data_IF_009179929904
#
_entry.id   IF_009179929904
#
_cell.length_a   1.000
_cell.length_b   1.000
_cell.length_c   1.000
_cell.angle_alpha   90.00
_cell.angle_beta   90.00
_cell.angle_gamma   90.00
#
_symmetry.space_group_name_H-M   'P 1'
#
loop_
_entity.id
_entity.type
_entity.pdbx_description
1 polymer ?
#
# COMPACT_ATOMS: atom_id res chain seq x y z
N UNK A 1 8.50 3.31 12.37
CA UNK A 1 8.42 3.38 13.84
C UNK A 1 10.12 2.76 13.72
N UNK A 2 10.32 1.83 13.13
CA UNK A 2 11.59 1.47 13.29
C UNK A 2 12.96 2.17 12.22
N UNK A 3 14.14 3.23 12.74
CA UNK A 3 14.32 3.36 11.61
C UNK A 3 15.80 2.19 10.92
N UNK A 4 15.62 2.68 9.37
CA UNK A 4 16.66 2.31 8.86
C UNK A 4 16.80 0.64 8.47
N UNK A 5 15.29 -0.01 8.87
CA UNK A 5 15.21 -1.34 8.87
C UNK A 5 15.42 -2.12 7.52
N UNK A 6 14.48 -1.27 6.71
CA UNK A 6 14.46 -1.47 5.24
C UNK A 6 16.17 -1.30 4.41
N UNK A 7 17.19 -0.48 5.10
CA UNK A 7 18.10 0.25 4.40
C UNK A 7 18.94 -0.70 4.08
N UNK A 8 19.54 -0.73 2.84
CA UNK A 8 20.80 -2.54 2.40
C UNK A 8 21.66 -2.33 3.35
N UNK A 9 22.17 -1.22 3.87
CA UNK A 9 23.91 -1.10 4.75
C UNK A 9 23.65 -1.19 5.78
N UNK A 10 22.57 -0.71 6.34
CA UNK A 10 21.92 -0.53 8.22
C UNK A 10 20.53 -1.12 8.15
N UNK A 11 20.49 -2.00 7.45
CA UNK A 11 18.96 -2.40 7.85
C UNK A 11 19.31 -3.59 8.67
N UNK A 12 18.32 -3.81 9.46
CA UNK A 12 18.14 -5.02 10.70
C UNK A 12 16.66 -5.72 10.94
N UNK A 13 16.92 -7.09 11.63
CA UNK A 13 16.03 -7.88 11.73
C UNK A 13 15.03 -7.33 13.16
N UNK A 14 13.89 -7.24 12.95
CA UNK A 14 12.87 -7.10 14.26
C UNK A 14 12.37 -8.19 15.10
N UNK A 15 13.32 -9.28 14.89
CA UNK A 15 12.93 -10.38 16.03
C UNK A 15 12.79 -10.12 17.37
N UNK A 16 13.88 -8.86 17.55
CA UNK A 16 14.11 -8.73 19.03
C UNK A 16 13.06 -7.74 19.77
N UNK A 17 11.57 -7.38 18.98
CA UNK A 17 10.48 -6.66 18.98
C UNK A 17 9.69 -7.45 19.18
N UNK A 18 9.45 -8.77 18.99
CA UNK A 18 8.54 -9.45 18.58
C UNK A 18 7.31 -9.74 20.25
N UNK A 19 7.71 -9.82 21.18
CA UNK A 19 7.29 -9.44 22.11
C UNK A 19 6.05 -8.49 22.74
N UNK A 20 7.65 -7.52 22.27
CA UNK A 20 6.65 -6.18 22.36
C UNK A 20 5.26 -5.67 21.32
N UNK A 21 5.98 -5.91 19.90
CA UNK A 21 4.85 -6.03 18.76
C UNK A 21 3.76 -6.97 19.02
N UNK A 22 3.53 -7.88 19.64
CA UNK A 22 2.68 -8.81 19.97
C UNK A 22 2.17 -8.03 20.95
N UNK A 23 2.37 -8.04 22.02
CA UNK A 23 1.54 -6.62 22.96
C UNK A 23 0.72 -5.88 22.65
N UNK A 24 1.23 -4.87 21.70
CA UNK A 24 0.52 -3.37 21.11
C UNK A 24 -0.44 -4.58 20.45
N UNK A 25 -0.35 -6.00 19.60
CA UNK A 25 -1.27 -5.76 18.60
C UNK A 25 -2.58 -6.77 19.56
N UNK A 26 -2.22 -6.92 20.22
CA UNK A 26 -3.19 -7.60 21.70
C UNK A 26 -3.67 -6.40 21.90
N UNK A 27 -3.74 -5.76 22.53
CA UNK A 27 -3.67 -4.72 23.36
C UNK A 27 -4.66 -3.79 22.06
N UNK A 28 -4.15 -3.53 20.99
CA UNK A 28 -5.01 -2.69 19.60
C UNK A 28 -6.51 -3.48 19.07
N UNK A 29 -6.21 -4.95 19.43
CA UNK A 29 -7.50 -5.65 19.01
C UNK A 29 -8.79 -6.24 20.84
N UNK A 30 -7.88 -5.75 21.87
CA UNK A 30 -8.73 -5.82 23.05
C UNK A 30 -9.38 -4.27 23.02
N UNK A 31 -9.07 -3.19 22.19
CA UNK A 31 -9.95 -2.50 22.37
C UNK A 31 -10.40 -1.73 21.02
N UNK A 32 -10.44 -2.91 20.25
CA UNK A 32 -11.18 -3.10 18.17
C UNK A 32 -10.50 -1.98 18.03
N UNK A 33 -9.27 -1.42 17.66
CA UNK A 33 -8.36 -0.31 17.28
C UNK A 33 -7.81 -1.11 15.46
N UNK A 34 -8.08 -0.74 14.89
CA UNK A 34 -7.77 -1.30 13.45
C UNK A 34 -6.64 -0.63 13.12
N UNK A 35 -5.20 -1.72 12.90
CA UNK A 35 -4.10 -0.12 12.61
C UNK A 35 -3.81 -0.31 11.24
N UNK A 36 -2.95 0.58 10.82
CA UNK A 36 -2.79 0.92 9.14
C UNK A 36 -1.48 1.54 9.29
N UNK A 37 -0.41 1.20 7.93
CA UNK A 37 0.55 1.81 7.83
C UNK A 37 0.95 2.36 6.56
N UNK A 38 1.29 3.41 6.17
CA UNK A 38 1.83 4.25 4.90
C UNK A 38 3.12 3.95 4.65
N UNK A 39 4.00 3.09 3.93
CA UNK A 39 5.48 3.85 3.72
C UNK A 39 5.22 4.56 2.77
N UNK A 40 6.54 5.33 3.30
CA UNK A 40 6.68 6.80 2.01
C UNK A 40 6.73 6.80 0.70
N UNK A 41 6.89 7.83 0.23
CA UNK A 41 7.00 8.10 -1.65
C UNK A 41 7.75 7.33 -2.22
N UNK A 42 9.07 6.58 -1.45
CA UNK A 42 10.29 6.53 -2.31
C UNK A 42 9.51 4.78 -1.99
N UNK A 43 8.59 4.66 -1.45
CA UNK A 43 7.79 2.80 -1.96
C UNK A 43 7.01 3.65 -2.96
N UNK A 44 7.89 2.70 -4.31
CA UNK A 44 7.44 2.81 -5.84
C UNK A 44 7.63 1.42 -6.74
N UNK A 45 6.57 0.93 -6.55
CA UNK A 45 5.86 -0.48 -7.27
C UNK A 45 6.18 -0.14 -8.96
N UNK A 46 5.72 1.19 -9.39
CA UNK A 46 5.79 1.24 -10.78
C UNK A 46 6.97 1.88 -11.39
N UNK A 47 8.32 1.84 -10.57
CA UNK A 47 9.45 2.12 -10.98
C UNK A 47 9.87 1.30 -12.11
N UNK A 48 10.66 2.32 -13.40
CA UNK A 48 11.44 1.09 -14.29
C UNK A 48 12.85 1.32 -13.75
N UNK A 49 13.24 1.40 -12.61
CA UNK A 49 14.41 0.88 -12.33
C UNK A 49 14.84 -0.03 -10.95
N UNK A 50 15.15 -1.28 -11.18
CA UNK A 50 15.27 -2.62 -10.50
C UNK A 50 15.47 -1.84 -9.09
N UNK A 51 16.33 -1.49 -8.44
CA UNK A 51 16.94 -1.15 -7.35
C UNK A 51 15.90 -0.31 -6.48
N UNK A 52 15.11 0.46 -7.28
CA UNK A 52 14.18 1.13 -6.81
C UNK A 52 12.71 0.01 -6.09
N UNK A 53 12.65 -1.11 -7.15
CA UNK A 53 11.88 -1.49 -6.84
C UNK A 53 12.03 -2.97 -5.84
N UNK A 54 13.23 -3.61 -5.79
CA UNK A 54 13.97 -4.36 -4.54
C UNK A 54 14.18 -3.26 -3.34
N UNK A 55 14.18 -1.85 -3.22
CA UNK A 55 14.06 -1.28 -2.34
C UNK A 55 12.60 -0.93 -2.07
N UNK A 56 11.65 -1.34 -2.58
CA UNK A 56 9.96 -0.73 -2.39
C UNK A 56 9.69 -2.28 -1.45
N UNK A 57 10.33 -3.27 -2.41
CA UNK A 57 9.56 -4.62 -1.57
C UNK A 57 10.28 -4.46 -0.08
N UNK A 58 11.96 -4.64 0.28
CA UNK A 58 11.82 -4.31 0.93
C UNK A 58 11.22 -3.25 1.95
N UNK A 59 11.15 -2.18 2.08
CA UNK A 59 10.55 -1.55 3.00
C UNK A 59 8.79 -2.54 3.21
N UNK A 60 8.16 -2.56 2.24
CA UNK A 60 6.61 -3.47 2.20
C UNK A 60 6.93 -4.37 3.34
N UNK A 61 8.03 -5.60 2.57
CA UNK A 61 8.32 -6.38 4.13
C UNK A 61 8.53 -6.30 5.34
N UNK A 62 9.04 -4.71 5.55
CA UNK A 62 9.18 -4.45 7.17
C UNK A 62 7.82 -4.13 7.37
N UNK A 63 7.42 -3.34 6.81
CA UNK A 63 6.04 -3.00 7.33
C UNK A 63 5.17 -4.53 7.56
N UNK A 64 5.32 -5.50 6.14
CA UNK A 64 4.84 -6.80 6.66
C UNK A 64 4.72 -7.18 8.18
N UNK A 65 6.09 -7.30 7.92
CA UNK A 65 6.78 -8.30 9.35
C UNK A 65 6.51 -7.49 10.56
N UNK A 66 6.92 -6.67 10.63
CA UNK A 66 6.03 -5.94 11.97
C UNK A 66 5.01 -5.91 12.22
N UNK A 67 3.68 -6.03 11.29
CA UNK A 67 2.13 -6.40 11.04
C UNK A 67 1.82 -7.76 11.56
N UNK A 68 2.65 -8.55 10.91
CA UNK A 68 2.19 -9.89 11.16
C UNK A 68 3.06 -10.31 12.60
N UNK A 69 4.23 -9.55 13.43
CA UNK A 69 4.32 -9.60 14.94
C UNK A 69 3.18 -9.33 15.45
N UNK A 70 2.72 -7.88 14.97
CA UNK A 70 1.28 -7.43 16.21
C UNK A 70 0.21 -8.51 15.96
N UNK A 71 0.46 -9.54 15.10
CA UNK A 71 -0.61 -10.88 14.62
C UNK A 71 -2.29 -9.66 14.19
N UNK A 72 -1.94 -8.66 13.66
CA UNK A 72 -3.00 -8.41 13.25
C UNK A 72 -4.00 -9.27 11.82
N UNK A 73 -5.30 -8.75 11.84
CA UNK A 73 -6.11 -9.47 10.66
C UNK A 73 -5.82 -9.04 9.87
N UNK A 74 -6.60 -9.38 8.51
CA UNK A 74 -7.07 -8.72 7.57
C UNK A 74 -7.71 -7.42 7.45
N UNK A 75 -8.34 -7.42 8.47
CA UNK A 75 -9.17 -5.79 8.63
C UNK A 75 -7.49 -4.64 9.07
N UNK A 76 -6.43 -5.09 9.14
CA UNK A 76 -5.24 -3.80 9.08
C UNK A 76 -4.87 -4.16 7.41
N UNK A 77 -4.39 -2.43 7.15
CA UNK A 77 -4.03 -2.19 5.68
C UNK A 77 -2.57 -1.46 5.63
N UNK A 78 -1.71 -1.71 4.50
CA UNK A 78 -0.55 -1.33 3.92
C UNK A 78 -0.88 -0.43 2.84
N UNK A 79 -1.05 1.05 3.35
CA UNK A 79 -1.65 1.96 2.29
C UNK A 79 -0.33 2.60 1.11
N UNK A 80 -0.05 2.23 0.13
CA UNK A 80 0.61 2.94 -1.21
C UNK A 80 0.04 3.42 -2.02
N UNK A 81 0.95 4.62 -2.52
CA UNK A 81 0.39 5.46 -3.71
C UNK A 81 0.87 4.43 -4.74
N UNK A 82 0.60 5.01 -6.17
CA UNK A 82 0.94 4.19 -7.38
C UNK A 82 2.48 4.69 -7.26
N UNK A 83 2.76 5.89 -7.16
CA UNK A 83 4.06 6.35 -7.19
C UNK A 83 3.75 7.78 -7.83
N UNK A 84 5.34 8.65 -7.64
CA UNK A 84 5.08 10.23 -7.54
C UNK A 84 5.24 10.90 -8.87
N UNK A 85 5.22 10.14 -10.15
CA UNK A 85 5.42 10.47 -11.12
C UNK A 85 4.76 9.47 -12.08
N UNK A 86 4.38 9.63 -13.28
CA UNK A 86 4.59 8.97 -14.84
C UNK A 86 5.84 8.79 -15.26
N UNK A 87 5.69 7.71 -15.49
CA UNK A 87 7.19 7.38 -16.41
C UNK A 87 6.82 6.99 -17.82
N UNK A 88 7.19 7.85 -18.93
CA UNK A 88 6.82 7.58 -20.34
C UNK A 88 5.15 8.27 -20.82
N UNK A 89 4.32 7.67 -20.42
CA UNK A 89 2.96 8.14 -20.60
C UNK A 89 2.04 6.54 -19.07
N UNK A 90 0.51 6.53 -18.81
CA UNK A 90 0.25 6.46 -17.38
C UNK A 90 -0.04 5.38 -17.74
N UNK A 91 -0.74 4.82 -19.20
CA UNK A 91 -0.92 3.39 -19.22
C UNK A 91 0.03 2.35 -19.37
N UNK A 92 1.51 2.99 -19.82
CA UNK A 92 3.01 1.89 -19.48
C UNK A 92 3.22 2.16 -18.18
N UNK A 93 3.35 3.35 -17.49
CA UNK A 93 3.41 3.33 -15.97
C UNK A 93 2.22 2.36 -14.91
N UNK A 94 1.15 2.23 -15.35
CA UNK A 94 0.10 1.04 -14.99
C UNK A 94 0.68 -0.36 -14.62
N UNK A 95 0.50 -0.35 -15.83
CA UNK A 95 1.67 -1.93 -16.70
C UNK A 95 2.57 -2.40 -15.82
N UNK A 96 3.59 -1.63 -15.49
CA UNK A 96 4.66 -2.07 -15.15
C UNK A 96 3.87 -2.27 -13.16
N UNK A 97 3.00 -1.29 -12.60
CA UNK A 97 3.04 -1.51 -11.60
C UNK A 97 2.39 -2.98 -11.73
N UNK A 98 1.19 -3.01 -12.80
CA UNK A 98 0.59 -4.73 -12.20
C UNK A 98 1.52 -5.67 -12.69
N UNK A 99 2.35 -5.39 -13.95
CA UNK A 99 3.45 -6.45 -13.60
C UNK A 99 4.52 -6.70 -12.47
N UNK A 100 5.08 -5.97 -11.93
CA UNK A 100 6.04 -5.88 -10.64
C UNK A 100 4.96 -6.28 -9.19
N UNK A 101 3.84 -5.78 -9.29
CA UNK A 101 2.79 -6.24 -8.40
C UNK A 101 2.84 -7.76 -8.12
N UNK A 102 2.82 -8.68 -9.57
CA UNK A 102 2.38 -9.68 -9.48
C UNK A 102 4.06 -10.95 -9.50
N UNK A 103 4.76 -9.92 -10.03
CA UNK A 103 5.93 -10.74 -10.07
C UNK A 103 6.92 -10.62 -8.45
N UNK A 104 6.85 -8.98 -7.80
CA UNK A 104 7.59 -8.81 -6.69
C UNK A 104 7.03 -9.46 -5.39
N UNK A 105 5.47 -9.28 -5.26
CA UNK A 105 4.73 -9.33 -4.11
C UNK A 105 4.38 -10.89 -3.80
N UNK A 106 4.90 -11.42 -2.46
CA UNK A 106 4.38 -12.68 -1.77
C UNK A 106 2.57 -12.10 -1.55
N UNK A 107 1.67 -13.56 -1.45
CA UNK A 107 1.01 -13.39 -1.01
C UNK A 107 0.50 -13.12 -0.01
N UNK A 108 1.17 -12.89 1.11
CA UNK A 108 1.28 -12.32 2.34
C UNK A 108 1.17 -10.70 2.65
N UNK A 109 1.99 -10.58 0.86
CA UNK A 109 1.45 -9.14 1.47
C UNK A 109 0.89 -8.18 0.45
N UNK A 110 0.19 -9.32 -0.72
CA UNK A 110 -1.12 -8.79 -1.22
C UNK A 110 -1.85 -8.64 -0.50
N UNK A 111 -2.26 -9.46 0.44
CA UNK A 111 -3.24 -9.38 1.38
C UNK A 111 -3.93 -8.42 2.00
N UNK A 112 -2.33 -7.19 2.60
CA UNK A 112 -2.29 -6.23 3.30
C UNK A 112 -2.40 -4.56 2.48
N UNK A 113 -1.53 -5.22 1.13
CA UNK A 113 -1.99 -3.77 0.20
C UNK A 113 -3.28 -3.00 -0.02
N UNK A 114 -3.11 -2.07 -0.15
CA UNK A 114 -4.16 -1.29 -0.81
C UNK A 114 -3.48 0.34 -1.15
N UNK A 115 -4.46 0.37 -2.24
CA UNK A 115 -4.15 1.91 -3.03
C UNK A 115 -4.77 3.08 -2.93
N UNK A 116 -4.07 4.35 -2.75
CA UNK A 116 -4.26 5.24 -2.30
C UNK A 116 -4.07 6.25 -3.56
N UNK A 117 -5.38 6.68 -4.02
CA UNK A 117 -5.50 7.94 -4.74
C UNK A 117 -4.65 9.39 -4.68
N UNK A 118 -4.05 10.31 -5.38
CA UNK A 118 -2.90 11.15 -5.41
C UNK A 118 -3.63 12.53 -6.17
N UNK A 119 -2.69 13.20 -5.44
CA UNK A 119 -3.16 14.79 -6.10
C UNK A 119 -2.14 15.28 -7.08
N UNK A 120 -1.57 14.58 -7.66
CA UNK A 120 -0.35 14.88 -8.93
C UNK A 120 -0.88 13.86 -10.17
N UNK A 121 -1.13 12.68 -10.13
CA UNK A 121 -0.74 11.63 -10.97
C UNK A 121 -1.94 10.73 -11.34
N UNK A 122 -2.19 9.99 -10.30
CA UNK A 122 -3.36 8.92 -10.24
C UNK A 122 -4.73 9.59 -9.50
N UNK A 123 -5.75 9.79 -10.19
CA UNK A 123 -7.27 9.82 -9.64
C UNK A 123 -8.28 8.54 -9.10
N UNK A 124 -8.66 8.57 -8.77
CA UNK A 124 -9.69 7.19 -8.60
C UNK A 124 -9.70 6.86 -9.82
N UNK A 125 -9.91 7.40 -10.75
CA UNK A 125 -10.86 7.33 -11.90
C UNK A 125 -9.75 6.05 -12.61
N UNK A 126 -8.44 6.85 -12.40
CA UNK A 126 -7.16 5.67 -13.01
C UNK A 126 -7.03 4.99 -12.27
N UNK A 127 -7.35 4.30 -10.66
CA UNK A 127 -6.82 3.38 -9.75
C UNK A 127 -7.36 2.53 -9.94
N UNK A 128 -9.07 3.09 -9.70
CA UNK A 128 -10.43 1.86 -9.87
C UNK A 128 -10.29 0.80 -10.28
N UNK A 129 -9.55 0.66 -12.01
CA UNK A 129 -9.77 -0.70 -13.22
C UNK A 129 -8.24 -1.64 -12.63
N UNK A 130 -7.32 -1.14 -11.85
CA UNK A 130 -5.82 -1.52 -11.38
C UNK A 130 -6.65 -1.93 -10.09
N UNK A 131 -7.64 -1.95 -9.56
CA UNK A 131 -7.87 -2.26 -7.78
C UNK A 131 -8.91 -4.01 -8.62
N UNK A 132 -9.32 -3.48 -9.37
CA UNK A 132 -10.29 -4.76 -9.85
C UNK A 132 -9.55 -5.30 -10.80
N UNK A 133 -8.52 -5.32 -11.33
CA UNK A 133 -8.32 -6.10 -12.03
C UNK A 133 -6.83 -7.16 -10.75
N UNK A 134 -6.36 -6.26 -10.30
CA UNK A 134 -5.84 -6.73 -9.25
C UNK A 134 -6.54 -7.97 -7.89
N UNK A 135 -7.02 -7.20 -7.27
CA UNK A 135 -7.95 -7.34 -6.14
C UNK A 135 -7.58 -6.70 -5.10
N UNK A 136 -7.03 -5.20 -5.48
CA UNK A 136 -6.33 -4.50 -4.80
C UNK A 136 -7.40 -3.66 -3.92
N UNK A 137 -7.86 -3.42 -2.51
CA UNK A 137 -8.63 -2.44 -1.81
C UNK A 137 -8.38 -1.16 -2.05
N UNK A 138 -8.86 -0.77 -2.29
CA UNK A 138 -8.80 1.47 -2.76
C UNK A 138 -9.09 1.90 -1.19
N UNK A 139 -8.37 2.45 -1.06
CA UNK A 139 -8.40 4.26 0.20
C UNK A 139 -8.79 5.46 -0.88
N UNK A 140 -9.67 6.20 -0.55
CA UNK A 140 -9.79 6.93 -1.43
C UNK A 140 -9.72 8.38 -0.29
N UNK A 141 -8.74 9.10 -0.93
CA UNK A 141 -8.28 10.30 -0.19
C UNK A 141 -8.88 11.46 -0.69
N UNK A 142 -9.67 12.03 -0.20
CA UNK A 142 -11.30 12.96 -0.16
C UNK A 142 -10.02 14.31 -0.82
N UNK A 143 -8.97 14.44 -0.10
CA UNK A 143 -8.11 15.80 -0.53
C UNK A 143 -7.63 15.62 -1.51
N UNK A 144 -7.29 14.52 -2.08
CA UNK A 144 -6.26 13.99 -3.44
C UNK A 144 -7.39 14.15 -4.22
N UNK A 145 -8.48 13.50 -4.39
CA UNK A 145 -9.71 13.72 -5.45
C UNK A 145 -10.11 15.52 -5.21
N UNK A 146 -10.35 15.89 -4.40
CA UNK A 146 -10.41 17.73 -4.28
C UNK A 146 -9.32 18.18 -5.62
N UNK A 147 -8.24 18.02 -5.27
CA UNK A 147 -6.90 18.33 -6.42
C UNK A 147 -7.30 18.03 -7.53
N UNK A 148 -7.13 16.42 -7.58
CA UNK A 148 -7.13 15.58 -9.15
C UNK A 148 -8.16 14.76 -8.88
N UNK A 149 -9.47 15.82 -9.67
CA UNK A 149 -10.62 15.00 -9.40
C UNK A 149 -10.97 13.96 -10.70
N UNK A 150 -11.54 12.80 -10.27
CA UNK A 150 -11.61 11.68 -11.08
C UNK A 150 -12.75 12.21 -11.98
N UNK A 151 -12.95 11.41 -13.34
CA UNK A 151 -13.91 11.81 -14.37
C UNK A 151 -15.25 11.64 -13.60
N UNK A 152 -15.46 10.61 -12.55
CA UNK A 152 -16.59 10.39 -11.88
C UNK A 152 -16.80 11.31 -10.68
N UNK A 153 -18.06 11.45 -10.14
CA UNK A 153 -18.50 11.89 -9.13
C UNK A 153 -18.11 10.99 -7.89
N UNK A 154 -17.97 12.07 -6.71
CA UNK A 154 -17.64 11.01 -5.53
C UNK A 154 -19.12 10.43 -5.02
N UNK A 155 -20.06 10.99 -5.30
CA UNK A 155 -21.41 9.97 -5.34
C UNK A 155 -21.65 8.35 -5.72
N UNK A 156 -20.70 8.59 -6.91
CA UNK A 156 -20.57 7.04 -7.64
C UNK A 156 -19.06 6.30 -7.34
N UNK A 157 -18.35 7.23 -6.78
CA UNK A 157 -16.73 6.35 -6.69
C UNK A 157 -17.08 5.98 -5.18
N UNK A 158 -17.89 6.52 -3.72
CA UNK A 158 -17.77 5.78 -3.23
C UNK A 158 -18.65 4.60 -2.96
N UNK A 159 -19.64 4.58 -3.56
CA UNK A 159 -19.74 2.68 -3.25
C UNK A 159 -19.42 1.39 -3.91
N UNK A 160 -18.27 2.31 -5.00
CA UNK A 160 -17.56 1.41 -6.16
C UNK A 160 -16.41 0.75 -4.66
N UNK A 161 -16.08 2.19 -4.13
CA UNK A 161 -14.77 1.81 -3.03
C UNK A 161 -15.34 0.94 -2.40
N UNK A 162 -16.41 1.25 -1.33
CA UNK A 162 -16.95 0.32 -0.28
C UNK A 162 -17.20 -0.91 -0.98
N UNK A 163 -17.87 -1.35 -2.25
CA UNK A 163 -18.10 -2.53 -2.37
C UNK A 163 -16.32 -3.10 -2.68
N UNK A 164 -15.23 -3.14 -2.84
CA UNK A 164 -13.97 -3.68 -2.39
C UNK A 164 -13.94 -4.14 -1.39
N UNK A 165 -14.55 -2.80 -0.22
CA UNK A 165 -13.92 -3.48 0.84
C UNK A 165 -14.76 -4.66 1.60
N UNK A 166 -15.71 -5.05 1.14
CA UNK A 166 -16.62 -5.99 1.47
C UNK A 166 -16.20 -7.59 1.07
N UNK A 167 -15.35 -7.75 -0.27
CA UNK A 167 -15.28 -8.77 -0.56
C UNK A 167 -14.07 -9.48 0.06
#
# INVERSE_FOLDING_TARGET
MFPFVSHEIHGYDLDYTREQLKAAGDLARKYGHRLMTHPGQFTWFASPRDDVIDTSVRELEYHCRMMGYMEHDQNSVIIIHMGVRVYGNKETTLARFRENYRTHLMDEMKAWVVLENDKMCYSPGNLLPVCDELNILMVLDYHHNWINPSQHKLADLLPRVAAHQEK
#
